data_IF_045234803920
#
_entry.id   IF_045234803920
#
_cell.length_a   1.000
_cell.length_b   1.000
_cell.length_c   1.000
_cell.angle_alpha   90.00
_cell.angle_beta   90.00
_cell.angle_gamma   90.00
#
_symmetry.space_group_name_H-M   'P 1'
#
loop_
_entity.id
_entity.type
_entity.pdbx_description
1 polymer ?
#
# COMPACT_ATOMS: atom_id res chain seq x y z
N UNK A 1 4.56 -9.04 -19.94
CA UNK A 1 5.52 -7.94 -19.08
C UNK A 1 5.67 -8.94 -17.65
N UNK A 2 6.68 -8.69 -17.24
CA UNK A 2 6.94 -8.87 -16.30
C UNK A 2 6.47 -8.59 -15.09
N UNK A 3 5.63 -9.32 -13.93
CA UNK A 3 4.57 -8.74 -12.56
C UNK A 3 5.80 -8.92 -11.53
N UNK A 4 5.82 -7.87 -10.69
CA UNK A 4 6.79 -8.25 -9.64
C UNK A 4 5.82 -7.49 -8.26
N UNK A 5 5.49 -8.84 -7.00
CA UNK A 5 4.90 -8.24 -6.20
C UNK A 5 6.23 -8.26 -4.93
N UNK A 6 6.32 -7.34 -4.29
CA UNK A 6 6.36 -6.92 -3.20
C UNK A 6 6.01 -7.14 -1.88
N UNK A 7 6.38 -7.90 -0.84
CA UNK A 7 5.48 -7.83 0.56
C UNK A 7 5.91 -6.29 1.01
N UNK A 8 5.27 -5.31 1.78
CA UNK A 8 5.20 -4.00 2.44
C UNK A 8 5.12 -4.23 3.54
N UNK A 9 5.89 -4.00 4.53
CA UNK A 9 6.42 -4.39 5.92
C UNK A 9 6.41 -3.30 7.07
N UNK A 10 5.49 -2.78 8.33
CA UNK A 10 5.77 -2.13 9.00
C UNK A 10 7.47 -2.14 9.68
N UNK A 11 8.00 -1.34 8.90
CA UNK A 11 10.00 -1.12 9.65
C UNK A 11 9.91 -0.75 11.31
N UNK A 12 8.84 0.16 11.99
CA UNK A 12 8.78 0.17 13.40
C UNK A 12 8.36 -0.94 14.08
N UNK A 13 8.12 -2.06 13.52
CA UNK A 13 7.58 -3.39 13.94
C UNK A 13 9.31 -4.02 14.62
N UNK A 14 9.27 -4.57 15.86
CA UNK A 14 10.55 -4.99 16.13
C UNK A 14 10.74 -6.50 15.78
N UNK A 15 9.51 -7.14 15.44
CA UNK A 15 9.87 -8.32 15.24
C UNK A 15 10.54 -8.59 13.77
N UNK A 16 11.25 -9.78 13.96
CA UNK A 16 12.67 -10.28 13.26
C UNK A 16 12.07 -10.03 11.62
N UNK A 17 10.81 -10.01 11.21
CA UNK A 17 10.57 -10.15 9.46
C UNK A 17 9.50 -8.60 9.37
N UNK A 18 8.85 -8.09 10.81
CA UNK A 18 8.01 -6.51 10.12
C UNK A 18 6.87 -7.34 10.43
N UNK A 19 5.86 -6.81 10.81
CA UNK A 19 4.30 -6.78 10.71
C UNK A 19 4.36 -6.91 9.19
N UNK A 20 3.71 -7.50 8.04
CA UNK A 20 3.16 -7.53 6.46
C UNK A 20 1.88 -6.38 6.82
N UNK A 21 2.16 -5.67 6.32
CA UNK A 21 0.55 -4.35 6.25
C UNK A 21 -0.19 -4.61 4.99
N UNK A 22 0.88 -5.13 3.29
CA UNK A 22 -0.10 -4.88 2.05
C UNK A 22 1.09 -5.84 1.70
N UNK A 23 0.39 -6.02 0.41
CA UNK A 23 1.35 -6.07 -1.65
C UNK A 23 1.65 -5.32 -1.98
N UNK A 24 2.60 -4.62 -2.77
CA UNK A 24 2.51 -3.92 -3.70
C UNK A 24 3.49 -4.79 -5.03
N UNK A 25 2.18 -4.61 -6.04
CA UNK A 25 2.05 -5.63 -7.22
C UNK A 25 2.72 -4.13 -8.33
N UNK A 26 3.79 -4.66 -8.95
CA UNK A 26 4.12 -3.86 -10.09
C UNK A 26 3.99 -4.66 -11.31
N UNK A 27 2.75 -4.12 -12.45
CA UNK A 27 2.76 -4.42 -13.86
C UNK A 27 3.01 -3.60 -15.14
N UNK A 28 4.35 -3.04 -15.55
CA UNK A 28 4.88 -1.92 -16.18
C UNK A 28 4.98 -0.49 -14.95
N UNK A 29 3.76 0.26 -15.83
CA UNK A 29 3.67 1.68 -14.86
C UNK A 29 2.96 1.86 -13.85
N UNK A 30 1.74 1.03 -13.73
CA UNK A 30 0.88 0.67 -13.02
C UNK A 30 1.51 -0.34 -11.85
N UNK A 31 1.07 0.25 -10.71
CA UNK A 31 1.42 0.05 -8.75
C UNK A 31 -0.06 -0.19 -8.43
N UNK A 32 -0.59 -1.78 -7.50
CA UNK A 32 -1.31 -2.14 -7.47
C UNK A 32 -0.67 -2.35 -5.68
N UNK A 33 -1.48 -1.24 -4.83
CA UNK A 33 -1.67 -2.39 -3.55
C UNK A 33 -2.65 -3.70 -3.28
N UNK A 34 -2.16 -4.29 -2.59
CA UNK A 34 -2.88 -5.57 -2.21
C UNK A 34 -3.35 -5.93 -0.89
N UNK A 35 -4.70 -5.55 -0.55
CA UNK A 35 -4.81 -6.00 1.15
C UNK A 35 -5.60 -7.03 0.82
N UNK A 36 -4.89 -7.81 2.37
CA UNK A 36 -5.70 -8.97 2.83
C UNK A 36 -6.30 -8.48 3.87
N UNK A 37 -7.82 -9.27 3.79
CA UNK A 37 -9.04 -8.81 4.86
C UNK A 37 -8.84 -9.46 5.78
N UNK A 38 -9.71 -9.77 6.68
CA UNK A 38 -9.90 -10.69 7.59
C UNK A 38 -10.57 -11.47 7.16
N UNK A 39 -11.64 -11.70 6.43
CA UNK A 39 -12.92 -12.44 5.54
C UNK A 39 -11.94 -13.12 4.47
N UNK A 40 -10.39 -12.81 4.47
CA UNK A 40 -9.26 -13.69 3.19
C UNK A 40 -9.94 -13.29 1.98
N UNK A 41 -10.45 -12.22 2.07
CA UNK A 41 -10.37 -11.20 0.54
C UNK A 41 -9.75 -10.07 0.34
N UNK A 42 -9.16 -10.46 -0.92
CA UNK A 42 -8.14 -9.83 -1.53
C UNK A 42 -8.64 -7.98 -2.07
N UNK A 43 -8.32 -7.21 -1.24
CA UNK A 43 -8.95 -5.79 -2.06
C UNK A 43 -7.66 -4.97 -3.18
N UNK A 44 -7.70 -4.74 -4.21
CA UNK A 44 -7.16 -4.11 -5.01
C UNK A 44 -7.00 -2.52 -4.93
N UNK A 45 -6.17 -1.69 -4.76
CA UNK A 45 -6.14 -0.35 -4.52
C UNK A 45 -5.19 -0.01 -5.56
N UNK A 46 -5.20 1.37 -6.95
CA UNK A 46 -4.05 1.40 -7.70
C UNK A 46 -3.87 2.47 -6.11
N UNK A 47 -2.24 2.99 -6.96
CA UNK A 47 -1.55 3.49 -5.76
C UNK A 47 -2.20 4.97 -6.39
N UNK A 48 -2.08 5.50 -7.43
CA UNK A 48 -2.53 7.25 -7.28
C UNK A 48 -3.22 7.35 -6.89
N UNK A 49 -4.67 6.45 -6.49
CA UNK A 49 -5.61 6.52 -5.72
C UNK A 49 -5.18 7.25 -3.93
N UNK A 50 -4.25 6.32 -3.95
CA UNK A 50 -4.03 6.39 -2.61
C UNK A 50 -2.92 7.27 -2.22
N UNK A 51 -2.08 7.95 -3.56
CA UNK A 51 -1.16 9.09 -3.49
C UNK A 51 -2.54 10.26 -3.33
N UNK A 52 -3.20 10.25 -4.22
CA UNK A 52 -4.58 11.51 -3.92
C UNK A 52 -4.74 11.68 -2.79
N UNK A 53 -5.27 10.45 -2.12
CA UNK A 53 -5.82 10.88 -0.62
C UNK A 53 -5.20 11.18 0.63
N UNK A 54 -3.60 10.84 0.10
CA UNK A 54 -2.66 11.27 1.41
C UNK A 54 -2.17 13.02 0.68
N UNK A 55 -2.17 13.43 -0.47
CA UNK A 55 -1.27 14.91 -0.36
C UNK A 55 -3.08 15.47 -0.25
N UNK A 56 -4.10 15.06 -0.36
CA UNK A 56 -5.66 15.73 0.36
C UNK A 56 -5.45 16.01 1.64
N UNK A 57 -4.63 14.92 2.01
CA UNK A 57 -4.90 15.00 3.81
C UNK A 57 -3.67 15.75 4.51
N UNK A 58 -2.35 15.72 3.51
CA UNK A 58 -1.81 16.02 4.04
C UNK A 58 -2.09 17.74 4.00
N UNK A 59 -2.68 18.29 3.15
CA UNK A 59 -3.29 19.70 2.07
C UNK A 59 -4.23 20.36 3.62
N UNK A 60 -4.96 19.11 4.03
CA UNK A 60 -5.99 19.47 5.16
C UNK A 60 -4.88 19.98 6.61
N UNK A 61 -4.47 19.21 6.98
CA UNK A 61 -3.22 19.06 8.09
C UNK A 61 -2.33 20.59 7.76
N UNK A 62 -1.92 21.40 6.94
CA UNK A 62 -1.37 22.42 6.73
C UNK A 62 -2.43 23.87 6.59
N UNK A 63 -3.76 23.73 6.83
CA UNK A 63 -4.96 24.59 7.27
C UNK A 63 -5.02 24.56 8.65
N UNK A 64 -4.48 23.70 9.71
CA UNK A 64 -4.71 23.65 11.20
C UNK A 64 -3.24 24.77 11.82
#
# INVERSE_FOLDING_TARGET
MVKIRKQIRNLHDTTLNGQRVFDAIVEGDKVILEIKTSQRKLVQIPWEDVVSQVDAAKDISLLR
#
